data_IF_789862353583
#
_entry.id   IF_789862353583
#
_cell.length_a   1.000
_cell.length_b   1.000
_cell.length_c   1.000
_cell.angle_alpha   90.00
_cell.angle_beta   90.00
_cell.angle_gamma   90.00
#
_symmetry.space_group_name_H-M   'P 1'
#
loop_
_entity.id
_entity.type
_entity.pdbx_description
1 polymer ?
#
# COMPACT_ATOMS: atom_id res chain seq x y z
N UNK A 1 3.30 28.30 -9.61
CA UNK A 1 4.72 27.88 -8.16
C UNK A 1 4.79 26.55 -7.94
N UNK A 2 6.42 26.14 -7.87
CA UNK A 2 6.55 24.96 -7.80
C UNK A 2 6.37 25.27 -5.63
N UNK A 3 5.49 24.01 -5.31
CA UNK A 3 4.67 23.98 -4.41
C UNK A 3 5.89 23.24 -3.08
N UNK A 4 7.35 24.15 -3.31
CA UNK A 4 8.30 23.93 -2.28
C UNK A 4 7.57 23.58 -0.56
N UNK A 5 7.35 22.60 0.26
CA UNK A 5 7.93 22.30 1.39
C UNK A 5 9.41 21.91 2.11
N UNK A 6 10.01 22.81 2.63
CA UNK A 6 11.04 22.09 3.75
C UNK A 6 10.98 21.06 3.98
N UNK A 7 11.83 20.24 4.11
CA UNK A 7 11.20 19.07 5.17
C UNK A 7 11.82 19.38 6.62
N UNK A 8 10.68 18.94 7.57
CA UNK A 8 10.45 19.42 8.82
C UNK A 8 9.88 18.06 9.27
N UNK A 9 10.32 18.43 11.04
CA UNK A 9 10.05 16.80 11.47
C UNK A 9 8.57 17.30 12.58
N UNK A 10 7.53 17.04 12.30
CA UNK A 10 6.58 17.58 13.64
C UNK A 10 7.07 16.74 15.02
N UNK A 11 7.67 15.90 14.72
CA UNK A 11 8.00 15.08 16.61
C UNK A 11 8.86 13.53 15.78
N UNK A 12 9.36 13.12 16.45
CA UNK A 12 10.00 11.69 16.31
C UNK A 12 9.35 10.66 15.47
N UNK A 13 8.35 10.91 15.72
CA UNK A 13 7.05 9.67 14.83
C UNK A 13 6.32 10.45 13.59
N UNK A 14 6.82 11.52 13.52
CA UNK A 14 5.90 12.75 12.76
C UNK A 14 6.61 13.11 11.72
N UNK A 15 6.44 12.77 10.12
CA UNK A 15 6.53 13.98 9.33
C UNK A 15 5.85 14.67 8.19
N UNK A 16 6.17 15.82 8.59
CA UNK A 16 4.73 16.47 7.64
C UNK A 16 6.11 16.99 6.57
N UNK A 17 4.76 16.74 5.08
CA UNK A 17 5.81 16.78 3.42
C UNK A 17 4.51 16.82 2.24
N UNK A 18 4.72 16.68 1.30
CA UNK A 18 4.00 16.91 0.23
C UNK A 18 4.10 15.91 -0.47
N UNK A 19 3.15 15.20 -1.50
CA UNK A 19 2.96 13.95 -2.00
C UNK A 19 3.54 12.90 -1.31
N UNK A 20 2.79 12.51 -0.01
CA UNK A 20 3.60 11.10 0.74
C UNK A 20 2.93 10.21 -0.43
N UNK A 21 1.58 10.23 -0.40
CA UNK A 21 0.10 9.52 -1.50
C UNK A 21 1.33 9.73 -2.63
N UNK A 22 1.79 8.95 -3.31
CA UNK A 22 2.17 7.47 -2.89
C UNK A 22 3.81 7.59 -3.02
N UNK A 23 4.61 8.76 -2.79
CA UNK A 23 5.98 8.86 -2.67
C UNK A 23 6.31 7.54 -1.76
N UNK A 24 5.62 7.75 -0.43
CA UNK A 24 5.90 6.72 0.67
C UNK A 24 6.54 5.16 0.16
N UNK A 25 5.01 4.77 -0.48
CA UNK A 25 5.27 3.30 -0.90
C UNK A 25 6.27 3.05 -1.81
N UNK A 26 6.73 4.20 -2.62
CA UNK A 26 7.44 4.29 -3.39
C UNK A 26 8.82 3.96 -2.58
N UNK A 27 9.42 4.82 -1.55
CA UNK A 27 10.27 4.52 -1.15
C UNK A 27 10.72 3.37 -0.03
N UNK A 28 9.46 3.05 0.56
CA UNK A 28 9.13 1.83 0.64
C UNK A 28 9.80 0.21 -0.05
N UNK A 29 9.34 0.11 -1.19
CA UNK A 29 9.37 -0.69 -2.57
C UNK A 29 11.21 -0.50 -2.38
N UNK A 30 11.35 0.69 -2.87
CA UNK A 30 13.24 1.01 -3.08
C UNK A 30 13.74 0.30 -1.49
N UNK A 31 13.42 0.40 -0.43
CA UNK A 31 14.59 0.27 0.22
C UNK A 31 14.15 -1.67 0.79
N UNK A 32 12.87 -2.15 0.14
CA UNK A 32 12.77 -3.20 0.01
C UNK A 32 14.04 -3.99 -1.08
N UNK A 33 13.78 -3.10 -2.01
CA UNK A 33 14.52 -3.54 -3.36
C UNK A 33 16.28 -3.57 -2.60
N UNK A 34 16.96 -2.65 -1.87
CA UNK A 34 17.92 -2.38 -1.04
C UNK A 34 18.17 -3.44 -0.49
N UNK A 35 17.32 -3.86 0.01
CA UNK A 35 17.26 -5.59 0.98
C UNK A 35 18.01 -6.56 -0.05
N UNK A 36 16.98 -7.13 -0.57
CA UNK A 36 16.99 -7.79 -1.52
C UNK A 36 18.28 -8.02 -2.54
N UNK A 37 19.01 -6.86 -2.62
CA UNK A 37 20.17 -6.73 -3.63
C UNK A 37 21.45 -7.79 -2.98
N UNK A 38 21.19 -7.96 -1.61
CA UNK A 38 22.16 -8.46 -0.69
C UNK A 38 21.50 -10.37 -0.23
N UNK A 39 20.69 -10.87 -1.16
CA UNK A 39 19.86 -12.11 -1.10
C UNK A 39 19.49 -12.63 -2.41
N UNK A 40 19.47 -13.92 -2.32
CA UNK A 40 19.05 -14.92 -3.26
C UNK A 40 17.98 -15.14 -3.19
N UNK A 41 16.48 -14.14 -3.63
CA UNK A 41 14.96 -14.65 -3.87
C UNK A 41 14.77 -15.78 -4.52
N UNK A 42 13.91 -17.24 -3.66
CA UNK A 42 13.51 -18.25 -4.78
C UNK A 42 12.56 -17.85 -5.92
N UNK A 43 12.06 -16.77 -5.54
CA UNK A 43 10.91 -16.03 -6.72
C UNK A 43 11.91 -15.00 -7.76
N UNK A 44 11.04 -14.73 -8.73
CA UNK A 44 11.33 -13.83 -9.44
C UNK A 44 10.23 -12.74 -9.29
N UNK A 45 11.17 -11.48 -8.80
CA UNK A 45 10.58 -10.29 -7.69
C UNK A 45 10.52 -9.00 -9.03
N UNK A 46 9.24 -9.08 -9.30
CA UNK A 46 8.96 -8.13 -10.65
C UNK A 46 8.00 -6.69 -9.50
N UNK A 47 9.04 -5.57 -9.82
CA UNK A 47 8.23 -3.60 -9.71
C UNK A 47 8.31 -3.65 -10.45
N UNK A 48 6.43 -2.54 -10.63
CA UNK A 48 6.08 -1.49 -10.88
C UNK A 48 5.73 -0.44 -10.34
N UNK A 49 6.51 1.12 -10.66
CA UNK A 49 5.74 1.84 -10.26
C UNK A 49 4.54 2.39 -11.00
N UNK A 50 3.32 2.40 -10.99
CA UNK A 50 2.37 2.73 -11.83
C UNK A 50 1.92 4.48 -11.41
N UNK A 51 1.39 4.48 -12.60
CA UNK A 51 1.36 6.21 -12.68
C UNK A 51 -0.54 6.22 -13.10
N UNK A 52 -0.79 7.42 -12.77
CA UNK A 52 -2.29 7.63 -13.37
C UNK A 52 -3.28 6.65 -12.34
N UNK A 53 -3.05 6.35 -10.92
CA UNK A 53 -3.93 5.70 -9.89
C UNK A 53 -5.03 6.74 -10.00
N UNK A 54 -5.02 7.59 -9.67
CA UNK A 54 -6.16 8.59 -9.81
C UNK A 54 -6.92 8.72 -10.89
N UNK A 55 -6.10 8.61 -12.66
CA UNK A 55 -6.95 9.17 -13.09
C UNK A 55 -7.33 7.74 -14.15
N UNK A 56 -7.79 6.37 -13.15
CA UNK A 56 -8.18 4.48 -13.16
C UNK A 56 -7.23 3.76 -13.34
N UNK A 57 -6.11 4.29 -13.34
CA UNK A 57 -5.03 3.24 -12.87
C UNK A 57 -3.92 2.52 -14.13
N UNK A 58 -4.20 3.40 -15.00
CA UNK A 58 -3.40 2.86 -16.59
C UNK A 58 -1.99 2.25 -16.71
N UNK A 59 -1.59 2.87 -15.40
CA UNK A 59 -0.15 2.22 -15.32
C UNK A 59 0.50 0.78 -14.32
N UNK A 60 -1.10 0.74 -13.68
CA UNK A 60 -1.23 -0.76 -12.90
C UNK A 60 -1.35 -1.46 -14.13
N UNK A 61 -2.63 -1.18 -14.69
CA UNK A 61 -3.17 -1.86 -15.74
C UNK A 61 -1.82 -2.51 -17.16
N UNK A 62 -1.29 -1.59 -17.26
CA UNK A 62 -0.11 -2.25 -18.26
C UNK A 62 0.77 -2.74 -17.76
N UNK A 63 1.65 -1.97 -16.89
CA UNK A 63 2.43 -2.47 -15.99
C UNK A 63 2.32 -4.38 -15.99
N UNK A 64 1.06 -4.76 -15.52
CA UNK A 64 0.63 -5.91 -14.69
C UNK A 64 0.79 -6.73 -15.95
N UNK A 65 -0.15 -6.36 -17.15
CA UNK A 65 -0.02 -6.85 -18.59
C UNK A 65 1.25 -7.22 -19.20
N UNK A 66 2.50 -6.38 -18.71
CA UNK A 66 3.30 -6.37 -19.67
C UNK A 66 4.71 -7.65 -18.54
N UNK A 67 4.15 -7.43 -17.29
CA UNK A 67 5.11 -8.29 -16.42
C UNK A 67 4.49 -9.54 -15.98
N UNK A 68 2.80 -9.80 -16.46
CA UNK A 68 2.46 -10.89 -15.96
C UNK A 68 2.86 -12.02 -14.80
N UNK A 69 2.44 -11.17 -13.57
CA UNK A 69 2.80 -11.49 -12.38
C UNK A 69 1.87 -12.52 -12.43
N UNK A 70 2.28 -13.71 -11.30
CA UNK A 70 1.24 -14.76 -10.90
C UNK A 70 0.64 -14.44 -9.63
N UNK A 71 1.12 -13.21 -8.71
CA UNK A 71 1.42 -12.76 -7.43
C UNK A 71 1.18 -11.37 -7.40
N UNK A 72 0.21 -10.63 -6.66
CA UNK A 72 0.56 -9.20 -6.57
C UNK A 72 0.52 -8.72 -4.88
N UNK A 73 1.47 -7.80 -4.71
CA UNK A 73 1.49 -7.11 -3.64
C UNK A 73 1.31 -5.55 -4.06
N UNK A 74 0.37 -4.88 -3.80
CA UNK A 74 0.49 -3.08 -3.76
C UNK A 74 0.70 -2.82 -2.51
N UNK A 75 1.69 -1.71 -2.90
CA UNK A 75 1.52 -1.23 -1.55
C UNK A 75 1.44 0.70 -1.62
N UNK A 76 0.84 1.58 -1.01
CA UNK A 76 0.35 2.54 -1.18
C UNK A 76 -0.05 3.16 0.21
N UNK A 77 -0.59 4.50 -0.30
CA UNK A 77 -0.69 5.02 1.26
C UNK A 77 -2.37 4.81 1.57
N UNK A 78 -2.76 5.24 2.63
CA UNK A 78 -3.99 5.33 3.16
C UNK A 78 -4.53 6.59 4.03
N UNK A 79 -5.70 6.92 4.39
CA UNK A 79 -5.99 8.02 5.21
C UNK A 79 -6.53 7.70 6.56
N UNK A 80 -5.16 8.39 7.69
CA UNK A 80 -5.34 8.31 9.01
C UNK A 80 -6.43 9.55 9.59
N UNK A 81 -7.53 8.39 9.52
CA UNK A 81 -8.37 9.47 10.15
C UNK A 81 -8.85 10.23 11.56
N UNK A 82 -7.74 9.37 12.05
CA UNK A 82 -7.62 9.75 13.51
C UNK A 82 -7.27 11.47 14.24
N UNK A 83 -8.41 12.32 13.93
CA UNK A 83 -8.04 13.48 14.12
C UNK A 83 -9.57 14.00 15.23
N UNK A 84 -9.63 14.62 15.70
CA UNK A 84 -10.45 14.96 17.06
C UNK A 84 -11.68 15.38 16.26
N UNK A 85 -12.99 14.54 17.55
CA UNK A 85 -14.44 13.98 16.63
C UNK A 85 -14.29 13.43 15.73
N UNK A 86 -13.65 12.99 14.95
CA UNK A 86 -14.05 11.64 14.17
C UNK A 86 -14.53 10.67 14.79
N UNK A 87 -16.10 10.01 14.41
CA UNK A 87 -16.46 9.18 15.12
C UNK A 87 -15.38 7.97 15.00
N UNK A 88 -15.61 6.73 15.75
CA UNK A 88 -14.88 5.84 15.23
C UNK A 88 -14.79 4.83 14.40
N UNK A 89 -16.31 4.82 13.69
CA UNK A 89 -16.54 4.10 12.44
C UNK A 89 -16.28 4.75 11.11
N UNK A 90 -16.00 6.04 11.10
CA UNK A 90 -15.26 6.96 10.10
C UNK A 90 -13.35 6.70 10.20
N UNK A 91 -13.12 6.57 11.28
CA UNK A 91 -11.76 7.12 11.57
C UNK A 91 -10.99 5.00 10.90
N UNK A 92 -10.30 5.34 8.94
CA UNK A 92 -9.81 4.50 8.50
C UNK A 92 -8.53 3.58 8.64
N UNK A 93 -7.42 4.58 9.01
CA UNK A 93 -6.70 4.26 9.92
C UNK A 93 -5.90 5.29 11.22
N UNK A 94 -5.55 4.56 11.80
CA UNK A 94 -4.39 5.33 12.88
C UNK A 94 -2.87 5.65 12.57
N UNK A 95 -2.57 7.04 12.82
CA UNK A 95 -1.12 6.81 12.74
C UNK A 95 -0.07 6.19 13.86
N UNK A 96 0.54 5.61 13.79
CA UNK A 96 1.43 4.68 14.43
C UNK A 96 0.86 3.65 14.87
N UNK A 97 -0.03 2.75 14.60
CA UNK A 97 -0.54 1.86 14.69
C UNK A 97 -0.37 0.43 13.92
N UNK A 98 0.14 1.41 12.80
CA UNK A 98 1.19 -0.11 12.10
C UNK A 98 0.68 -0.09 10.77
N UNK A 99 1.41 -0.64 9.44
CA UNK A 99 0.92 -0.68 8.51
C UNK A 99 -0.69 -1.26 8.32
N UNK A 100 -1.72 -0.68 7.28
CA UNK A 100 -3.04 -1.18 7.06
C UNK A 100 -3.12 -2.37 6.22
N UNK A 101 -3.59 -3.68 6.88
CA UNK A 101 -3.97 -4.41 5.77
C UNK A 101 -5.59 -4.56 5.13
N UNK A 102 -5.53 -4.11 3.79
CA UNK A 102 -7.22 -3.89 3.04
C UNK A 102 -7.68 -5.57 2.82
N UNK A 103 -8.98 -5.47 3.67
CA UNK A 103 -9.76 -6.87 3.69
C UNK A 103 -10.47 -6.14 2.01
N UNK A 104 -11.19 -5.20 1.70
CA UNK A 104 -11.60 -5.01 0.34
C UNK A 104 -11.83 -3.37 0.44
N UNK A 105 -12.05 -2.94 -0.96
CA UNK A 105 -11.74 -1.49 -0.98
C UNK A 105 -12.96 -1.38 -2.56
N UNK A 106 -14.04 -0.47 -2.80
CA UNK A 106 -14.66 -0.65 -3.62
C UNK A 106 -14.30 -1.26 -5.32
N UNK A 107 -13.45 -1.63 -5.02
CA UNK A 107 -12.39 -2.15 -6.36
C UNK A 107 -11.90 -3.73 -6.57
N UNK A 108 -11.52 -4.22 -5.20
CA UNK A 108 -10.93 -5.68 -4.78
C UNK A 108 -11.59 -5.85 -3.49
N UNK A 109 -11.92 -7.46 -3.93
CA UNK A 109 -11.74 -8.01 -2.24
C UNK A 109 -10.94 -9.38 -2.19
N UNK A 110 -9.77 -8.48 -1.15
CA UNK A 110 -8.57 -9.40 -1.00
C UNK A 110 -8.95 -10.89 -0.91
N UNK A 111 -8.02 -12.11 -1.33
CA UNK A 111 -8.10 -13.59 -1.00
C UNK A 111 -7.53 -13.60 0.25
N UNK A 112 -8.87 -13.98 1.03
CA UNK A 112 -8.45 -14.67 2.18
C UNK A 112 -7.17 -15.18 2.59
N UNK A 113 -6.77 -16.15 1.65
CA UNK A 113 -5.45 -16.61 1.69
C UNK A 113 -3.94 -16.04 1.55
N UNK A 114 -4.28 -14.37 0.78
CA UNK A 114 -3.01 -13.69 0.80
C UNK A 114 -3.21 -12.90 2.49
N UNK A 115 -4.63 -12.78 2.54
CA UNK A 115 -4.72 -11.56 3.81
C UNK A 115 -3.95 -12.47 5.21
N UNK A 116 -4.23 -13.55 5.43
CA UNK A 116 -3.52 -14.21 6.23
C UNK A 116 -1.79 -15.07 5.84
N UNK A 117 -1.45 -14.69 4.82
CA UNK A 117 0.08 -14.93 4.63
C UNK A 117 0.52 -13.21 4.91
N UNK A 118 -0.16 -12.43 4.98
CA UNK A 118 0.23 -10.95 5.58
C UNK A 118 0.57 -10.70 6.63
N UNK A 119 -0.71 -11.43 7.32
CA UNK A 119 -0.88 -11.67 8.97
C UNK A 119 0.10 -12.57 9.55
N UNK A 120 0.35 -13.19 9.10
CA UNK A 120 2.02 -14.71 9.61
C UNK A 120 2.81 -13.85 9.18
N UNK A 121 2.99 -13.18 8.04
CA UNK A 121 4.64 -12.25 7.82
C UNK A 121 4.53 -11.02 8.85
N UNK A 122 3.46 -10.10 9.57
CA UNK A 122 3.20 -9.35 10.53
C UNK A 122 3.68 -10.00 12.05
N UNK A 123 2.76 -11.32 12.39
CA UNK A 123 2.96 -11.81 13.59
C UNK A 123 4.21 -12.49 14.19
N UNK A 124 5.29 -12.98 12.75
CA UNK A 124 6.23 -13.99 13.19
C UNK A 124 7.43 -12.71 13.18
N UNK A 125 6.63 -11.55 13.00
CA UNK A 125 8.30 -10.50 13.03
C UNK A 125 8.10 -9.54 14.38
N UNK A 126 6.60 -9.97 14.97
CA UNK A 126 6.27 -9.26 15.94
C UNK A 126 5.82 -7.20 14.87
N UNK A 127 5.24 -7.28 13.96
CA UNK A 127 4.78 -5.93 13.84
C UNK A 127 3.42 -5.81 13.77
N UNK A 128 3.29 -4.54 14.54
CA UNK A 128 1.81 -4.21 14.83
C UNK A 128 1.06 -3.72 13.41
N UNK A 129 -0.16 -3.97 12.86
CA UNK A 129 -0.54 -3.84 12.06
C UNK A 129 -1.91 -3.49 12.64
N UNK A 130 -2.51 -2.94 11.70
CA UNK A 130 -4.26 -2.18 11.55
C UNK A 130 -4.85 -3.07 10.33
N UNK A 131 -6.11 -3.16 10.43
CA UNK A 131 -7.16 -3.36 8.95
C UNK A 131 -7.36 -1.92 8.56
N UNK A 132 -7.56 -1.51 7.04
CA UNK A 132 -8.18 -0.30 6.12
C UNK A 132 -9.66 -0.95 6.73
N UNK A 133 -10.49 0.14 7.12
CA UNK A 133 -12.29 0.34 7.48
C UNK A 133 -12.26 1.73 7.00
N UNK A 134 -13.58 2.10 7.21
CA UNK A 134 -14.39 1.12 6.05
C UNK A 134 -14.16 0.94 4.44
N UNK A 135 -14.73 0.09 3.56
CA UNK A 135 -14.62 -0.06 2.27
C UNK A 135 -14.65 0.88 1.60
N UNK A 136 -13.64 1.84 1.28
CA UNK A 136 -13.81 3.09 0.55
C UNK A 136 -12.48 3.54 -0.24
N UNK A 137 -12.38 4.32 -0.81
CA UNK A 137 -11.49 4.55 -2.45
C UNK A 137 -10.87 3.19 -3.09
N UNK A 138 -10.90 3.32 -4.25
CA UNK A 138 -10.25 2.11 -5.11
C UNK A 138 -8.72 1.67 -4.93
N UNK A 139 -7.70 1.38 -5.40
CA UNK A 139 -6.66 1.09 -5.25
C UNK A 139 -6.14 0.20 -6.66
N UNK A 140 -4.57 0.28 -6.90
CA UNK A 140 -4.20 -0.34 -8.30
C UNK A 140 -4.61 -1.94 -8.08
N UNK A 141 -4.85 -2.71 -6.84
CA UNK A 141 -5.32 -3.65 -6.71
C UNK A 141 -6.68 -4.46 -7.30
N UNK A 142 -7.31 -3.06 -7.38
CA UNK A 142 -8.19 -3.49 -8.42
C UNK A 142 -8.39 -3.53 -9.58
N UNK A 143 -7.01 -2.97 -10.35
CA UNK A 143 -6.79 -3.33 -11.74
C UNK A 143 -5.99 -4.19 -12.10
N UNK A 144 -5.30 -4.54 -11.33
CA UNK A 144 -4.21 -5.66 -11.18
C UNK A 144 -4.66 -6.96 -11.30
N UNK A 145 -5.69 -7.23 -10.05
CA UNK A 145 -6.21 -8.44 -9.64
C UNK A 145 -6.86 -8.94 -11.20
N UNK A 146 -7.45 -8.59 -11.85
CA UNK A 146 -8.69 -8.49 -13.24
C UNK A 146 -7.63 -8.85 -14.65
N UNK A 147 -6.23 -8.62 -14.52
CA UNK A 147 -5.26 -8.94 -15.74
C UNK A 147 -5.07 -10.29 -15.79
N UNK A 148 -4.43 -10.37 -16.69
CA UNK A 148 -3.88 -12.08 -17.34
C UNK A 148 -5.46 -12.98 -16.93
N UNK A 149 -5.60 -14.49 -16.09
CA UNK A 149 -6.16 -14.51 -16.22
C UNK A 149 -6.88 -15.06 -14.44
N UNK A 150 -6.56 -13.66 -13.77
CA UNK A 150 -6.92 -13.21 -12.62
C UNK A 150 -5.30 -13.34 -11.46
N UNK A 151 -5.09 -12.58 -11.14
CA UNK A 151 -3.75 -12.32 -10.30
C UNK A 151 -4.09 -12.16 -8.61
N UNK A 152 -3.86 -13.00 -7.99
CA UNK A 152 -4.18 -13.09 -6.35
C UNK A 152 -3.43 -11.90 -5.73
N UNK A 153 -4.42 -10.62 -5.37
CA UNK A 153 -3.20 -9.17 -5.15
C UNK A 153 -3.87 -9.25 -3.48
N UNK A 154 -2.66 -8.98 -3.13
CA UNK A 154 -2.79 -8.29 -1.57
C UNK A 154 -2.53 -6.57 -1.77
N UNK A 155 -3.04 -6.16 -0.31
CA UNK A 155 -2.55 -4.46 -0.57
C UNK A 155 -2.37 -4.14 1.16
N UNK A 156 -1.05 -3.61 0.99
CA UNK A 156 -0.53 -2.73 2.26
C UNK A 156 -0.26 -1.63 2.07
N UNK A 157 -1.00 -1.04 3.30
CA UNK A 157 -1.02 0.71 3.14
C UNK A 157 -0.51 1.23 4.21
N UNK A 158 0.19 2.46 3.96
CA UNK A 158 1.41 3.19 5.22
C UNK A 158 0.12 4.45 5.79
N UNK A 159 -0.29 4.36 6.61
CA UNK A 159 -1.06 5.63 6.77
C UNK A 159 -0.77 6.74 6.83
N UNK A 160 -1.76 7.85 6.36
CA UNK A 160 -1.05 9.45 6.31
C UNK A 160 -2.02 10.27 6.37
N UNK A 161 -1.71 11.48 6.31
CA UNK A 161 -2.42 12.72 6.58
C UNK A 161 -2.12 14.15 5.59
#
# INVERSE_FOLDING_TARGET
>A
PPISSPFIELNEHRLPGKAFDDRTACNVIIQVLKILKNSEPRQTILVNFAVQEEFGGAGAIVGSRALEPTHALVIENTIAGDVPDTPPRKIITRLGSGPAITLADKSVVVPESVVRRLKLAAQSRCIRYQYKKPVYGGTDAGRIQLTGLGVPTGVISVPCR
#
